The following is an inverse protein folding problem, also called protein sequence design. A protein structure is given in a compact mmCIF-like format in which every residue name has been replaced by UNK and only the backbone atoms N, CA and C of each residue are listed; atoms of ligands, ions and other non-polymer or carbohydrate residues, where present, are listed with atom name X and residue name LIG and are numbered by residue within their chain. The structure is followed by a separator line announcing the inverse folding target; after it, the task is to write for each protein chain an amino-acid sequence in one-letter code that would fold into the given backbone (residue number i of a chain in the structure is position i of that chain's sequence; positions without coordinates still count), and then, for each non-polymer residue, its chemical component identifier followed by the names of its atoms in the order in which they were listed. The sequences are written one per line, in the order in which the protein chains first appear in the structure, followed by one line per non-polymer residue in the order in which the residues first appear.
data_IF_466408716057
#
_entry.id   IF_466408716057
#
_cell.length_a   1.000
_cell.length_b   1.000
_cell.length_c   1.000
_cell.angle_alpha   90.00
_cell.angle_beta   90.00
_cell.angle_gamma   90.00
#
_symmetry.space_group_name_H-M   'P 1'
#
loop_
_entity.id
_entity.type
_entity.pdbx_description
1 polymer ?
#
# COMPACT_ATOMS: atom_id res chain seq x y z
N UNK A 1 18.64 -22.61 8.18
CA UNK A 1 18.05 -22.86 6.83
C UNK A 1 17.47 -21.06 6.29
N UNK A 2 18.78 -20.33 6.14
CA UNK A 2 18.71 -18.69 6.13
C UNK A 2 18.92 -18.57 5.03
N UNK A 3 18.82 -19.21 3.06
CA UNK A 3 19.08 -18.65 2.24
C UNK A 3 17.66 -18.43 1.56
N UNK A 4 16.51 -18.51 1.46
CA UNK A 4 15.28 -18.41 0.96
C UNK A 4 14.48 -16.94 0.86
N UNK A 5 14.72 -16.49 2.12
CA UNK A 5 13.79 -15.09 2.54
C UNK A 5 14.74 -14.15 1.67
N UNK A 6 16.41 -14.19 1.96
CA UNK A 6 16.82 -12.80 0.97
C UNK A 6 16.72 -13.13 -0.46
N UNK A 7 16.38 -14.31 -1.02
CA UNK A 7 16.02 -14.58 -2.17
C UNK A 7 14.76 -13.83 -3.05
N UNK A 8 13.72 -14.40 -2.23
CA UNK A 8 12.55 -13.60 -2.89
C UNK A 8 12.56 -11.97 -2.51
N UNK A 9 13.23 -11.58 -1.89
CA UNK A 9 12.76 -10.26 -1.50
C UNK A 9 14.03 -9.65 -2.36
N UNK A 10 14.69 -10.09 -2.70
CA UNK A 10 15.74 -9.71 -3.96
C UNK A 10 15.13 -9.37 -5.36
N UNK A 11 14.33 -10.63 -5.91
CA UNK A 11 14.08 -10.28 -6.99
C UNK A 11 12.29 -9.58 -6.74
N UNK A 12 11.47 -9.58 -5.79
CA UNK A 12 11.02 -8.56 -5.31
C UNK A 12 11.28 -7.03 -5.98
N UNK A 13 12.19 -6.85 -5.09
CA UNK A 13 13.02 -5.35 -5.54
C UNK A 13 13.43 -5.25 -7.29
N UNK A 14 13.84 -6.08 -7.46
CA UNK A 14 14.02 -5.85 -8.55
C UNK A 14 12.84 -5.65 -9.84
N UNK A 15 11.74 -6.36 -9.63
CA UNK A 15 10.70 -6.12 -10.55
C UNK A 15 9.70 -4.63 -10.11
N UNK A 16 10.22 -4.30 -8.85
CA UNK A 16 9.65 -2.88 -7.94
C UNK A 16 10.52 -1.76 -8.96
N UNK A 17 11.94 -1.94 -9.03
CA UNK A 17 12.27 -0.90 -9.79
C UNK A 17 12.20 -0.96 -10.96
N UNK A 18 12.08 -1.61 -11.68
CA UNK A 18 11.52 -2.07 -13.76
C UNK A 18 10.21 -1.56 -13.79
N UNK A 19 9.21 -1.34 -12.61
CA UNK A 19 8.35 -0.85 -12.69
C UNK A 19 8.28 0.87 -12.45
N UNK A 20 9.70 1.09 -12.44
CA UNK A 20 10.20 2.53 -11.48
C UNK A 20 9.90 2.98 -10.15
N UNK A 21 9.60 2.19 -9.51
CA UNK A 21 9.42 1.95 -8.07
C UNK A 21 10.92 2.68 -7.15
N UNK A 22 11.00 3.08 -6.30
CA UNK A 22 12.32 3.47 -5.34
C UNK A 22 12.39 2.89 -4.21
N UNK A 23 12.79 1.50 -3.75
CA UNK A 23 12.71 1.28 -2.45
C UNK A 23 13.37 2.94 -1.44
N UNK A 24 12.26 2.70 -0.36
CA UNK A 24 12.87 3.78 0.60
C UNK A 24 12.88 2.92 1.98
N UNK A 25 14.01 3.31 3.02
CA UNK A 25 13.75 2.45 4.25
C UNK A 25 13.58 3.42 5.10
N UNK A 26 12.97 3.26 6.03
CA UNK A 26 12.31 3.65 7.22
C UNK A 26 11.99 3.08 7.89
N UNK A 27 12.33 3.87 9.51
CA UNK A 27 11.70 2.78 11.20
C UNK A 27 10.53 2.69 11.11
N UNK A 28 9.94 1.70 11.25
CA UNK A 28 8.51 1.47 11.59
C UNK A 28 8.58 0.85 13.19
N UNK A 29 7.27 1.22 14.00
CA UNK A 29 7.31 0.37 15.49
C UNK A 29 7.09 -1.10 15.18
N UNK A 30 7.40 -1.43 16.57
CA UNK A 30 7.24 -3.02 16.39
C UNK A 30 6.04 -3.57 16.12
N UNK A 31 5.73 -4.32 15.08
CA UNK A 31 4.60 -4.73 14.47
C UNK A 31 4.07 -6.34 14.78
N UNK A 32 4.94 -6.58 15.75
CA UNK A 32 4.80 -8.04 16.45
C UNK A 32 4.47 -7.63 17.84
N UNK A 33 4.41 -6.56 18.67
CA UNK A 33 3.60 -5.80 19.61
C UNK A 33 2.56 -5.94 19.55
N UNK A 34 1.71 -6.71 20.48
CA UNK A 34 0.21 -6.96 21.13
C UNK A 34 -0.42 -5.43 20.68
N UNK A 35 0.21 -4.15 21.33
CA UNK A 35 0.03 -2.63 21.19
C UNK A 35 -0.09 -2.25 19.19
N UNK A 36 0.85 -2.22 19.00
CA UNK A 36 0.87 -2.53 17.67
C UNK A 36 -0.53 -3.09 16.61
N UNK A 37 -0.78 -4.22 17.13
CA UNK A 37 -2.15 -4.41 16.67
C UNK A 37 -3.61 -4.00 17.03
N UNK A 38 -3.42 -3.46 18.34
CA UNK A 38 -4.93 -3.05 19.23
C UNK A 38 -4.72 -1.28 18.44
N UNK A 39 -3.45 -0.72 18.39
CA UNK A 39 -3.78 0.75 17.62
C UNK A 39 -3.73 0.57 15.93
N UNK A 40 -3.54 -0.49 15.65
CA UNK A 40 -3.52 -0.44 13.87
C UNK A 40 -4.70 -0.74 13.95
N UNK A 41 -5.86 -1.58 14.24
CA UNK A 41 -7.34 -1.76 15.07
C UNK A 41 -7.95 -0.64 14.84
N UNK A 42 -7.86 -0.23 15.86
CA UNK A 42 -8.14 1.22 16.12
C UNK A 42 -8.22 2.52 14.85
N UNK A 43 -7.15 2.84 14.50
CA UNK A 43 -7.26 3.25 13.19
C UNK A 43 -7.71 2.61 12.01
N UNK A 44 -7.33 1.65 11.86
CA UNK A 44 -8.56 1.00 10.52
C UNK A 44 -9.78 1.24 10.42
N UNK A 45 -10.23 1.23 11.87
CA UNK A 45 -12.08 1.58 12.29
C UNK A 45 -12.38 3.20 11.89
N UNK A 46 -11.02 3.41 12.50
CA UNK A 46 -11.66 5.29 12.29
C UNK A 46 -10.99 5.60 11.05
N UNK A 47 -10.53 5.05 10.47
CA UNK A 47 -10.19 5.24 9.12
C UNK A 47 -11.81 4.61 7.88
N UNK A 48 -12.13 3.72 7.86
CA UNK A 48 -13.25 2.68 7.48
C UNK A 48 -14.23 3.87 7.89
N UNK A 49 -14.80 4.38 8.96
CA UNK A 49 -15.93 5.42 9.17
C UNK A 49 -15.59 6.20 8.64
N UNK A 50 -14.33 7.23 8.72
CA UNK A 50 -14.13 8.46 8.08
C UNK A 50 -14.04 8.73 6.35
N UNK A 51 -13.66 7.14 5.42
CA UNK A 51 -14.01 7.25 4.23
C UNK A 51 -15.50 7.11 4.08
N UNK A 52 -16.30 6.29 4.89
CA UNK A 52 -17.70 6.52 4.78
C UNK A 52 -18.53 7.51 4.62
N UNK A 53 -17.73 8.81 5.38
CA UNK A 53 -18.18 9.78 5.80
C UNK A 53 -17.75 11.08 4.87
N UNK A 54 -16.84 10.86 3.56
CA UNK A 54 -15.84 11.55 3.05
C UNK A 54 -16.19 11.63 2.08
N UNK A 55 -16.73 12.74 1.30
CA UNK A 55 -16.81 13.19 -0.19
C UNK A 55 -15.45 12.81 -0.94
N UNK A 56 -14.57 12.73 -0.40
CA UNK A 56 -13.22 12.12 -0.92
C UNK A 56 -13.14 11.18 -1.81
N UNK A 57 -14.30 10.11 -1.35
CA UNK A 57 -14.49 8.60 -2.57
C UNK A 57 -15.41 9.28 -3.70
N UNK A 58 -16.21 9.98 -3.56
CA UNK A 58 -17.08 10.63 -4.62
C UNK A 58 -15.93 11.16 -5.74
N UNK A 59 -14.94 12.05 -4.99
CA UNK A 59 -14.10 12.97 -5.99
C UNK A 59 -12.53 11.78 -6.52
N UNK A 60 -12.31 10.79 -5.91
CA UNK A 60 -11.95 9.29 -6.28
C UNK A 60 -12.42 8.63 -6.88
N UNK A 61 -13.72 8.68 -7.10
CA UNK A 61 -14.74 7.67 -8.15
C UNK A 61 -14.33 8.80 -9.53
N UNK A 62 -14.49 9.93 -9.17
CA UNK A 62 -14.92 10.87 -10.58
C UNK A 62 -13.67 11.14 -11.51
N UNK A 63 -12.58 11.26 -10.24
CA UNK A 63 -11.46 11.01 -11.17
C UNK A 63 -10.77 9.63 -11.77
N UNK A 64 -11.33 8.57 -11.05
CA UNK A 64 -11.08 7.29 -11.65
C UNK A 64 -11.94 7.27 -12.96
N UNK A 65 -13.13 7.25 -13.11
CA UNK A 65 -14.02 7.48 -14.28
C UNK A 65 -13.11 7.87 -15.64
N UNK A 66 -12.56 9.38 -15.06
CA UNK A 66 -12.11 10.38 -16.22
C UNK A 66 -11.01 9.72 -16.50
N UNK A 67 -10.41 8.71 -16.05
CA UNK A 67 -9.12 7.83 -16.44
C UNK A 67 -8.97 6.70 -17.04
N UNK A 68 -10.35 6.02 -17.45
CA UNK A 68 -10.52 5.22 -18.22
C UNK A 68 -10.74 5.43 -19.14
N UNK A 69 -9.58 4.62 -20.31
CA UNK A 69 -8.69 4.16 -20.32
C UNK A 69 -7.34 5.01 -20.92
N UNK A 70 -6.57 5.22 -20.58
CA UNK A 70 -5.19 5.46 -21.18
C UNK A 70 -5.26 4.44 -22.40
N UNK A 71 -5.21 4.51 -23.57
CA UNK A 71 -5.71 3.18 -24.84
C UNK A 71 -3.72 2.18 -24.53
N UNK A 72 -4.13 1.50 -24.00
CA UNK A 72 -2.75 0.51 -23.97
C UNK A 72 -2.47 0.35 -25.84
N UNK A 73 -2.15 1.18 -26.45
CA UNK A 73 -2.08 0.88 -28.11
C UNK A 73 -0.58 -0.21 -27.96
N UNK A 74 -1.01 -1.45 -28.49
CA UNK A 74 -0.19 -2.19 -29.31
C UNK A 74 -1.25 -2.66 -30.15
#
# INVERSE_FOLDING_TARGET
MSGTSTRRGSEYRQRMRERGYRPVQMWVPDVRSPRFAEEAHRVALALAEADRHSDDMDFVEAISDDLAPLDDDE
#
